data_IF_385147406431
#
_entry.id   IF_385147406431
#
_cell.length_a   1.000
_cell.length_b   1.000
_cell.length_c   1.000
_cell.angle_alpha   90.00
_cell.angle_beta   90.00
_cell.angle_gamma   90.00
#
_symmetry.space_group_name_H-M   'P 1'
#
loop_
_entity.id
_entity.type
_entity.pdbx_description
1 polymer ?
#
# COMPACT_ATOMS: atom_id res chain seq x y z
N UNK A 1 -93.51 -25.19 -32.82
CA UNK A 1 -91.45 -25.83 -32.72
C UNK A 1 -91.03 -25.63 -33.77
N UNK A 2 -90.25 -24.76 -33.75
CA UNK A 2 -89.43 -23.68 -32.81
C UNK A 2 -88.07 -24.01 -32.85
N UNK A 3 -87.32 -23.12 -33.29
CA UNK A 3 -85.46 -22.70 -33.15
C UNK A 3 -85.41 -21.84 -34.27
N UNK A 4 -86.20 -20.67 -33.49
CA UNK A 4 -85.37 -19.26 -34.24
C UNK A 4 -83.78 -19.27 -33.20
N UNK A 5 -82.72 -19.64 -34.49
CA UNK A 5 -81.54 -18.97 -34.27
C UNK A 5 -81.35 -17.86 -34.29
N UNK A 6 -81.37 -17.48 -32.79
CA UNK A 6 -81.12 -15.78 -32.38
C UNK A 6 -79.52 -15.83 -32.66
N UNK A 7 -79.23 -15.25 -34.25
CA UNK A 7 -78.08 -14.90 -34.38
C UNK A 7 -77.59 -13.44 -33.12
N UNK A 8 -77.09 -13.73 -32.36
CA UNK A 8 -76.37 -12.91 -31.30
C UNK A 8 -75.70 -11.78 -32.51
N UNK A 9 -76.01 -10.51 -32.77
CA UNK A 9 -75.35 -9.65 -33.05
C UNK A 9 -74.25 -9.47 -32.35
N UNK A 10 -72.75 -9.99 -32.43
CA UNK A 10 -71.25 -9.07 -32.26
C UNK A 10 -71.65 -7.85 -32.59
N UNK A 11 -71.93 -7.15 -31.18
CA UNK A 11 -71.67 -5.56 -31.16
C UNK A 11 -70.00 -4.93 -31.12
N UNK A 12 -69.76 -4.55 -32.71
CA UNK A 12 -68.46 -4.28 -32.83
C UNK A 12 -68.26 -3.23 -31.55
N UNK A 13 -67.26 -3.66 -30.63
CA UNK A 13 -66.60 -2.95 -29.77
C UNK A 13 -66.02 -1.78 -30.22
N UNK A 14 -66.43 -0.27 -29.46
CA UNK A 14 -65.98 0.87 -29.88
C UNK A 14 -64.71 1.20 -29.21
N UNK A 15 -63.85 1.88 -30.19
CA UNK A 15 -62.70 2.76 -29.99
C UNK A 15 -62.71 2.80 -28.46
N UNK A 16 -63.57 3.39 -27.65
CA UNK A 16 -63.29 4.05 -26.32
C UNK A 16 -63.11 2.35 -25.84
N UNK A 17 -64.31 1.35 -25.75
CA UNK A 17 -64.22 0.09 -25.07
C UNK A 17 -62.97 -0.48 -24.84
N UNK A 18 -62.58 -0.33 -26.68
CA UNK A 18 -60.67 -1.36 -26.86
C UNK A 18 -59.74 -0.42 -26.25
N UNK A 19 -60.04 0.61 -25.93
CA UNK A 19 -58.76 1.41 -25.54
C UNK A 19 -58.88 0.99 -23.75
N UNK A 20 -60.10 0.84 -22.94
CA UNK A 20 -60.13 0.44 -21.47
C UNK A 20 -59.63 -1.13 -21.48
N UNK A 21 -60.10 -1.84 -22.16
CA UNK A 21 -59.49 -3.10 -22.22
C UNK A 21 -58.44 -2.98 -22.17
N UNK A 22 -57.14 -3.11 -23.52
CA UNK A 22 -56.05 -2.45 -23.58
C UNK A 22 -55.43 -1.78 -22.22
N UNK A 23 -55.99 -1.11 -21.23
CA UNK A 23 -55.50 0.18 -20.16
C UNK A 23 -55.12 -1.12 -19.61
N UNK A 24 -56.35 -1.48 -19.10
CA UNK A 24 -56.80 -3.04 -18.04
C UNK A 24 -55.64 -3.89 -17.70
N UNK A 25 -55.60 -4.38 -19.44
CA UNK A 25 -54.69 -5.85 -19.76
C UNK A 25 -53.06 -5.19 -19.27
N UNK A 26 -52.54 -3.57 -19.52
CA UNK A 26 -51.29 -3.54 -19.77
C UNK A 26 -50.81 -3.39 -18.07
N UNK A 27 -51.99 -2.80 -17.69
CA UNK A 27 -52.17 -2.71 -15.66
C UNK A 27 -51.94 -4.11 -15.30
N UNK A 28 -52.54 -5.45 -15.57
CA UNK A 28 -52.87 -6.30 -15.17
C UNK A 28 -51.22 -7.04 -15.42
N UNK A 29 -50.72 -6.51 -16.40
CA UNK A 29 -49.31 -7.00 -16.95
C UNK A 29 -48.62 -6.56 -15.90
N UNK A 30 -48.04 -5.20 -15.81
CA UNK A 30 -47.76 -4.32 -14.53
C UNK A 30 -47.08 -5.20 -13.27
N UNK A 31 -48.60 -5.26 -13.05
CA UNK A 31 -48.93 -5.44 -11.58
C UNK A 31 -48.21 -6.89 -11.64
N UNK A 32 -48.37 -8.13 -12.71
CA UNK A 32 -47.91 -9.43 -12.35
C UNK A 32 -46.30 -9.14 -12.66
N UNK A 33 -45.86 -8.63 -13.63
CA UNK A 33 -43.98 -8.17 -13.24
C UNK A 33 -43.78 -7.19 -12.25
N UNK A 34 -44.80 -6.35 -11.74
CA UNK A 34 -44.30 -5.95 -10.46
C UNK A 34 -44.29 -7.33 -9.25
N UNK A 35 -45.15 -8.16 -9.00
CA UNK A 35 -44.94 -8.57 -8.32
C UNK A 35 -44.14 -10.21 -8.41
N UNK A 36 -43.62 -10.08 -9.67
CA UNK A 36 -42.66 -11.27 -10.13
C UNK A 36 -41.32 -10.47 -9.82
N UNK A 37 -41.41 -9.31 -9.89
CA UNK A 37 -39.57 -8.66 -9.65
C UNK A 37 -39.64 -8.47 -8.45
N UNK A 38 -40.77 -8.49 -7.13
CA UNK A 38 -40.51 -8.06 -6.14
C UNK A 38 -39.84 -9.29 -5.14
N UNK A 39 -40.90 -10.61 -5.85
CA UNK A 39 -40.48 -11.98 -5.49
C UNK A 39 -38.84 -12.28 -5.55
N UNK A 40 -38.55 -12.15 -7.24
CA UNK A 40 -36.98 -12.11 -7.10
C UNK A 40 -36.38 -11.78 -5.88
N UNK A 41 -36.24 -9.98 -6.21
CA UNK A 41 -35.44 -8.95 -5.11
C UNK A 41 -35.69 -9.81 -3.82
N UNK A 42 -36.67 -10.54 -3.41
CA UNK A 42 -36.99 -11.19 -1.43
C UNK A 42 -35.75 -12.31 -1.96
N UNK A 43 -35.97 -12.98 -2.53
CA UNK A 43 -35.07 -13.73 -2.92
C UNK A 43 -33.35 -13.60 -2.78
N UNK A 44 -33.23 -12.46 -3.45
CA UNK A 44 -32.00 -12.09 -3.63
C UNK A 44 -31.42 -11.63 -2.17
N UNK A 45 -32.28 -11.05 -1.61
CA UNK A 45 -31.84 -10.36 -0.40
C UNK A 45 -31.70 -11.61 0.82
N UNK A 46 -32.51 -12.74 0.74
CA UNK A 46 -31.94 -13.69 1.82
C UNK A 46 -30.73 -14.14 1.56
N UNK A 47 -30.17 -14.49 0.35
CA UNK A 47 -28.52 -15.07 0.04
C UNK A 47 -27.65 -13.80 -0.13
N UNK A 48 -28.27 -12.66 0.90
CA UNK A 48 -27.24 -11.32 0.62
C UNK A 48 -26.70 -11.11 -0.10
N UNK A 49 -27.60 -11.03 -1.91
CA UNK A 49 -27.27 -10.55 -2.91
C UNK A 49 -27.57 -9.31 -3.24
N UNK A 50 -26.88 -8.12 -3.09
CA UNK A 50 -27.19 -6.94 -3.16
C UNK A 50 -27.52 -6.77 -4.31
N UNK A 51 -28.81 -5.84 -4.68
CA UNK A 51 -29.26 -4.94 -6.14
C UNK A 51 -28.90 -3.56 -6.14
N UNK A 52 -29.43 -3.55 -7.22
CA UNK A 52 -29.37 -1.70 -7.19
C UNK A 52 -30.45 -1.12 -8.37
N UNK A 53 -31.84 -0.81 -7.88
CA UNK A 53 -32.69 0.26 -8.84
C UNK A 53 -32.13 0.83 -9.53
N UNK A 54 -32.32 0.83 -10.87
CA UNK A 54 -31.99 2.60 -12.09
C UNK A 54 -33.23 2.74 -12.43
N UNK A 55 -33.66 4.04 -12.71
CA UNK A 55 -34.75 4.22 -13.28
C UNK A 55 -34.19 4.50 -14.89
N UNK A 56 -35.56 3.99 -15.95
CA UNK A 56 -35.17 3.62 -17.36
C UNK A 56 -35.52 4.95 -17.51
N UNK A 57 -36.42 6.26 -17.07
CA UNK A 57 -36.89 7.49 -18.41
C UNK A 57 -35.96 7.92 -18.36
N UNK A 58 -34.85 8.38 -17.96
CA UNK A 58 -33.61 8.83 -18.39
C UNK A 58 -33.02 8.54 -19.55
N UNK A 59 -31.95 9.72 -20.07
CA UNK A 59 -31.77 9.46 -21.66
C UNK A 59 -30.44 8.41 -21.28
N UNK A 60 -30.28 7.34 -23.00
CA UNK A 60 -29.66 5.79 -22.28
C UNK A 60 -28.25 5.96 -21.63
N UNK A 61 -27.38 7.68 -21.97
CA UNK A 61 -26.09 7.88 -21.72
C UNK A 61 -25.65 8.20 -19.87
N UNK A 62 -26.70 8.77 -19.76
CA UNK A 62 -27.41 8.82 -18.14
C UNK A 62 -28.09 7.35 -17.26
N UNK A 63 -28.22 6.37 -18.03
CA UNK A 63 -28.51 5.16 -17.72
C UNK A 63 -27.14 4.17 -17.28
N UNK A 64 -26.28 4.43 -18.50
CA UNK A 64 -25.24 4.06 -18.76
C UNK A 64 -24.26 4.40 -17.36
N UNK A 65 -24.31 5.79 -17.37
CA UNK A 65 -23.61 5.83 -16.35
C UNK A 65 -24.20 5.84 -15.08
N UNK A 66 -25.43 5.65 -14.32
CA UNK A 66 -25.24 5.45 -13.05
C UNK A 66 -25.75 3.81 -12.67
N UNK A 67 -25.36 3.05 -14.02
CA UNK A 67 -25.11 1.60 -13.91
C UNK A 67 -23.45 1.48 -13.51
N UNK A 68 -22.76 2.35 -14.79
CA UNK A 68 -21.48 2.04 -14.53
C UNK A 68 -20.66 2.38 -12.55
N UNK A 69 -21.32 3.72 -12.41
CA UNK A 69 -21.27 4.05 -11.33
C UNK A 69 -21.47 2.94 -9.93
N UNK A 70 -22.67 2.16 -10.08
CA UNK A 70 -23.22 1.14 -9.37
C UNK A 70 -22.41 -0.04 -9.25
N UNK A 71 -22.04 -0.64 -10.37
CA UNK A 71 -20.97 -1.75 -10.37
C UNK A 71 -19.57 -1.29 -10.51
N UNK A 72 -19.24 0.26 -10.42
CA UNK A 72 -17.47 -0.25 -10.19
C UNK A 72 -17.21 -0.51 -9.20
N UNK A 73 -17.46 -0.46 -7.94
CA UNK A 73 -16.98 -1.36 -6.46
C UNK A 73 -16.67 -2.84 -6.86
N UNK A 74 -17.63 -3.38 -7.71
CA UNK A 74 -17.60 -5.07 -8.22
C UNK A 74 -17.24 -5.49 -9.16
N UNK A 75 -16.68 -4.15 -10.16
CA UNK A 75 -15.92 -4.99 -11.22
C UNK A 75 -14.53 -3.80 -11.07
N UNK A 76 -13.81 -3.03 -10.91
CA UNK A 76 -12.72 -2.63 -10.62
C UNK A 76 -11.45 -3.06 -9.83
N UNK A 77 -11.68 -4.00 -8.74
CA UNK A 77 -10.75 -4.67 -8.09
C UNK A 77 -11.62 -6.04 -7.73
N UNK A 78 -12.64 -6.39 -9.07
CA UNK A 78 -12.88 -7.94 -8.54
C UNK A 78 -11.99 -9.13 -8.59
N UNK A 79 -10.88 -9.12 -8.89
CA UNK A 79 -10.16 -10.24 -8.11
C UNK A 79 -9.91 -10.02 -6.62
N UNK A 80 -9.82 -9.25 -6.16
CA UNK A 80 -9.96 -8.66 -4.25
C UNK A 80 -11.07 -8.41 -3.89
N UNK A 81 -12.54 -8.84 -4.46
CA UNK A 81 -13.79 -8.51 -3.46
C UNK A 81 -13.99 -8.93 -2.25
N UNK A 82 -13.65 -10.03 -2.03
CA UNK A 82 -13.62 -10.49 -1.03
C UNK A 82 -12.84 -10.81 -0.05
N UNK A 83 -11.59 -9.65 -0.37
CA UNK A 83 -10.63 -10.08 0.44
C UNK A 83 -10.47 -8.41 1.77
N UNK A 84 -9.79 -9.00 2.66
CA UNK A 84 -10.19 -8.01 4.03
C UNK A 84 -8.70 -7.88 4.44
N UNK A 85 -8.54 -6.69 4.67
CA UNK A 85 -7.32 -5.82 5.01
C UNK A 85 -7.45 -4.90 6.02
N UNK A 86 -6.99 -5.02 6.98
CA UNK A 86 -6.51 -4.89 8.49
C UNK A 86 -5.53 -3.57 8.73
N UNK A 87 -5.89 -2.23 8.45
CA UNK A 87 -4.65 -1.29 8.99
C UNK A 87 -4.45 -1.46 10.61
N UNK A 88 -3.33 -1.88 10.88
CA UNK A 88 -2.57 -1.57 12.40
C UNK A 88 -1.94 -0.32 12.55
N UNK A 89 -1.24 -0.46 13.98
CA UNK A 89 -0.44 0.46 14.66
C UNK A 89 1.08 -0.43 14.34
N UNK A 90 2.20 0.64 14.52
CA UNK A 90 3.69 -0.19 13.94
C UNK A 90 3.60 -0.76 15.23
N UNK A 91 3.12 -0.25 16.81
CA UNK A 91 3.51 -0.53 17.55
C UNK A 91 3.25 -2.58 18.16
N UNK A 92 1.91 -2.35 17.15
CA UNK A 92 0.96 -3.59 17.04
C UNK A 92 1.62 -4.36 16.42
N UNK A 93 1.62 -3.61 14.73
CA UNK A 93 3.02 -4.40 14.28
C UNK A 93 4.00 -5.59 14.75
N UNK A 94 4.66 -4.79 15.58
CA UNK A 94 5.64 -5.24 16.10
C UNK A 94 5.19 -6.42 17.31
N UNK A 95 4.73 -5.92 18.12
CA UNK A 95 4.00 -7.38 19.26
C UNK A 95 3.66 -8.25 18.55
N UNK A 96 2.81 -8.16 17.31
CA UNK A 96 2.45 -9.32 16.83
C UNK A 96 3.32 -10.02 16.37
N UNK A 97 4.46 -9.57 15.76
CA UNK A 97 5.49 -10.26 14.73
C UNK A 97 6.72 -10.53 16.16
N UNK A 98 6.83 -10.45 17.11
CA UNK A 98 7.45 -10.55 17.59
C UNK A 98 6.68 -11.56 18.66
N UNK A 99 5.50 -11.85 18.87
CA UNK A 99 5.12 -13.01 19.95
C UNK A 99 4.86 -14.13 18.80
N UNK A 100 5.02 -13.92 17.49
CA UNK A 100 4.34 -14.98 16.44
C UNK A 100 3.24 -15.30 15.85
N UNK A 101 2.25 -14.25 16.77
CA UNK A 101 1.23 -14.14 16.11
C UNK A 101 0.70 -13.80 14.61
N UNK A 102 1.14 -12.60 13.78
CA UNK A 102 1.50 -12.76 12.58
C UNK A 102 2.64 -13.26 12.42
N UNK A 103 3.28 -13.53 10.94
CA UNK A 103 4.01 -13.60 10.57
C UNK A 103 4.69 -11.97 9.48
N UNK A 104 5.79 -11.49 9.49
CA UNK A 104 6.21 -11.34 9.10
C UNK A 104 6.22 -11.28 6.79
N UNK A 105 5.51 -9.85 6.21
CA UNK A 105 5.50 -10.72 4.76
C UNK A 105 6.69 -10.81 4.04
N UNK A 106 6.58 -11.77 2.50
CA UNK A 106 7.42 -11.73 2.03
C UNK A 106 8.42 -11.02 1.21
N UNK A 107 7.40 -9.38 1.63
CA UNK A 107 8.31 -8.28 1.19
C UNK A 107 8.78 -7.52 2.02
N UNK A 108 8.87 -8.12 4.09
CA UNK A 108 9.66 -7.30 5.04
C UNK A 108 9.01 -6.24 4.98
N UNK A 109 10.12 -5.06 4.84
CA UNK A 109 9.46 -3.62 5.17
C UNK A 109 9.68 -3.11 3.42
N UNK A 110 9.53 -3.73 2.97
CA UNK A 110 9.19 -3.05 1.57
C UNK A 110 8.21 -2.95 1.17
N UNK A 111 7.32 -1.56 0.93
CA UNK A 111 5.95 -1.35 0.51
C UNK A 111 5.97 -2.05 -1.10
N UNK A 112 4.94 -2.86 -1.01
CA UNK A 112 4.16 -4.00 -2.51
C UNK A 112 3.79 -3.19 -3.60
N UNK A 113 3.33 -1.74 -3.16
CA UNK A 113 2.66 -0.75 -3.77
C UNK A 113 3.69 -0.02 -4.91
N UNK A 114 4.79 0.64 -3.60
CA UNK A 114 5.66 1.26 -4.59
C UNK A 114 6.85 0.31 -5.16
N UNK A 115 7.11 -0.72 -4.50
CA UNK A 115 7.68 -1.94 -5.37
C UNK A 115 7.11 -2.15 -6.39
N UNK A 116 6.18 -2.26 -6.63
CA UNK A 116 5.22 -2.48 -8.46
C UNK A 116 5.57 -1.32 -9.54
N UNK A 117 5.66 -0.17 -8.38
CA UNK A 117 5.50 1.20 -9.13
C UNK A 117 6.81 1.72 -10.29
N UNK A 118 8.45 0.96 -9.63
CA UNK A 118 9.36 0.42 -10.05
C UNK A 118 10.39 1.74 -8.93
N UNK A 119 10.34 1.64 -7.49
CA UNK A 119 10.83 1.77 -6.66
C UNK A 119 11.78 0.86 -5.99
N UNK A 120 12.93 1.02 -6.27
CA UNK A 120 13.93 -0.28 -5.55
C UNK A 120 14.49 0.25 -4.42
N UNK A 121 14.18 1.43 -3.73
CA UNK A 121 14.55 1.69 -2.26
C UNK A 121 14.25 1.11 -1.40
N UNK A 122 14.45 0.51 -0.34
CA UNK A 122 13.53 -0.18 0.69
C UNK A 122 13.50 1.27 1.69
N UNK A 123 12.20 1.73 2.06
CA UNK A 123 11.96 2.48 3.02
C UNK A 123 12.48 2.84 4.51
N UNK A 124 13.58 3.91 4.64
CA UNK A 124 13.50 4.18 6.00
C UNK A 124 12.17 3.52 7.11
N UNK A 125 12.80 3.07 8.10
CA UNK A 125 11.91 2.62 9.07
C UNK A 125 12.77 3.05 10.74
N UNK A 126 11.80 3.15 11.81
CA UNK A 126 12.16 3.10 13.27
C UNK A 126 11.16 5.07 13.40
N UNK A 127 12.26 6.04 14.45
CA UNK A 127 11.81 6.72 14.78
C UNK A 127 12.23 7.96 13.80
N UNK A 128 10.82 8.92 13.92
CA UNK A 128 10.97 9.64 12.87
C UNK A 128 10.82 9.32 11.28
N UNK A 129 10.66 8.08 11.06
CA UNK A 129 10.36 7.28 9.57
C UNK A 129 9.01 6.47 9.61
N UNK A 130 7.75 7.20 9.94
CA UNK A 130 6.38 6.72 9.74
C UNK A 130 6.18 5.93 8.81
N UNK A 131 5.61 4.27 9.21
CA UNK A 131 4.90 3.11 8.66
C UNK A 131 3.64 3.01 9.29
N UNK A 132 3.01 2.37 7.84
CA UNK A 132 1.62 1.96 7.45
C UNK A 132 1.47 0.25 7.28
N UNK A 133 1.26 -0.03 8.99
CA UNK A 133 1.60 -1.44 8.69
C UNK A 133 -0.22 -1.90 8.51
N UNK A 134 -0.24 -2.66 8.17
CA UNK A 134 -2.03 -3.75 7.75
C UNK A 134 -1.56 -5.07 7.89
N UNK A 135 -2.92 -5.72 8.41
CA UNK A 135 -2.67 -7.08 8.08
C UNK A 135 -3.28 -7.59 6.91
N UNK A 136 -2.86 -8.63 6.41
CA UNK A 136 -3.83 -9.19 4.88
C UNK A 136 -3.67 -10.67 5.17
N UNK A 137 -4.56 -11.28 5.75
CA UNK A 137 -4.40 -12.96 5.78
C UNK A 137 -3.34 -13.33 7.21
N UNK A 138 -2.66 -14.10 7.13
CA UNK A 138 -1.18 -14.87 8.07
C UNK A 138 -0.40 -13.48 8.48
N UNK A 139 -0.26 -12.16 7.48
CA UNK A 139 0.98 -11.44 7.21
C UNK A 139 0.96 -10.26 7.45
N UNK A 140 1.33 -9.71 8.00
CA UNK A 140 2.34 -7.97 8.18
C UNK A 140 2.65 -7.59 7.11
N UNK A 141 2.05 -6.62 6.41
CA UNK A 141 2.73 -5.47 5.55
C UNK A 141 3.11 -4.17 5.25
N UNK A 142 3.67 -3.70 5.10
CA UNK A 142 4.68 -2.45 5.60
C UNK A 142 4.27 -1.90 4.31
N UNK A 143 3.07 -0.09 4.36
CA UNK A 143 3.02 0.37 3.04
C UNK A 143 3.98 2.03 3.79
N UNK A 144 4.14 2.65 2.32
CA UNK A 144 5.04 4.46 2.56
C UNK A 144 4.55 5.22 3.46
N UNK A 145 2.70 4.99 2.82
CA UNK A 145 2.44 6.05 3.12
C UNK A 145 1.01 5.46 3.16
N UNK A 146 -0.12 6.55 3.52
CA UNK A 146 -1.66 6.56 3.69
C UNK A 146 -2.58 5.83 2.89
N UNK A 147 -2.08 6.57 1.36
CA UNK A 147 -2.12 6.41 0.18
C UNK A 147 -2.09 4.54 -0.28
N UNK A 148 -0.71 4.04 -0.43
CA UNK A 148 -0.56 3.00 -0.36
C UNK A 148 -0.89 1.71 0.42
N UNK A 149 -1.55 2.41 1.26
CA UNK A 149 -2.11 1.20 2.03
C UNK A 149 -3.61 1.42 2.30
N UNK A 150 -4.36 2.44 1.30
CA UNK A 150 -5.86 2.20 0.82
C UNK A 150 -5.72 1.52 -0.31
N UNK A 151 -4.66 2.08 -1.25
CA UNK A 151 -4.55 1.24 -2.70
C UNK A 151 -4.28 -0.33 -2.41
N UNK A 152 -3.13 -0.32 -1.95
CA UNK A 152 -3.11 -2.16 -1.17
C UNK A 152 -4.50 -2.66 -0.60
N UNK A 153 -5.34 -2.03 0.08
CA UNK A 153 -6.26 -2.57 0.59
C UNK A 153 -7.63 -2.03 -0.24
N UNK A 154 -7.59 -2.01 -0.70
CA UNK A 154 -8.73 -1.95 -2.04
C UNK A 154 -8.53 -3.65 -3.25
N UNK A 155 -7.01 -3.45 -3.60
CA UNK A 155 -6.34 -4.48 -4.58
C UNK A 155 -5.34 -4.82 -3.73
N UNK A 156 -5.27 -5.85 -2.86
CA UNK A 156 -4.13 -6.43 -2.20
C UNK A 156 -3.51 -7.89 -3.13
N UNK A 157 -4.33 -8.45 -3.96
CA UNK A 157 -3.74 -9.74 -4.88
C UNK A 157 -3.28 -8.97 -5.85
N UNK A 158 -3.54 -7.50 -6.98
CA UNK A 158 -2.61 -7.30 -7.82
C UNK A 158 -0.87 -6.78 -7.12
N UNK A 159 -0.98 -6.22 -6.16
CA UNK A 159 0.07 -5.78 -5.44
C UNK A 159 1.23 -7.44 -5.13
N UNK A 160 0.32 -8.60 -4.82
CA UNK A 160 0.83 -9.82 -4.05
C UNK A 160 0.99 -11.00 -5.55
N UNK A 161 0.90 -10.23 -6.63
CA UNK A 161 1.44 -10.98 -8.02
C UNK A 161 2.57 -10.84 -8.25
N UNK A 162 3.52 -9.75 -7.93
CA UNK A 162 4.30 -9.73 -7.94
C UNK A 162 6.08 -10.25 -7.67
N UNK A 163 7.00 -10.86 -8.13
CA UNK A 163 7.80 -11.46 -7.34
C UNK A 163 8.68 -10.69 -6.00
N UNK A 164 9.37 -11.80 -5.09
CA UNK A 164 9.43 -11.08 -3.83
C UNK A 164 10.76 -9.96 -4.16
N UNK A 165 10.76 -8.76 -2.99
CA UNK A 165 11.60 -7.91 -3.33
C UNK A 165 13.48 -8.49 -3.50
N UNK A 166 14.20 -8.07 -3.81
CA UNK A 166 15.96 -8.83 -3.92
C UNK A 166 16.32 -8.11 -2.19
N UNK A 167 17.12 -8.78 -1.83
CA UNK A 167 17.39 -8.78 -0.61
C UNK A 167 18.46 -7.32 -0.88
N UNK A 168 17.79 -6.27 0.29
CA UNK A 168 19.07 -5.30 0.53
C UNK A 168 20.77 -5.54 0.06
N UNK A 169 21.00 -5.13 -0.25
CA UNK A 169 22.28 -4.99 -0.35
C UNK A 169 23.15 -3.85 0.20
N UNK A 170 23.65 -3.89 1.36
CA UNK A 170 24.21 -2.52 2.08
C UNK A 170 25.44 -1.74 0.76
N UNK A 171 24.81 -0.56 1.27
CA UNK A 171 25.84 0.27 -0.03
C UNK A 171 26.82 0.49 0.44
N UNK A 172 28.18 0.36 0.12
CA UNK A 172 29.21 0.74 0.83
C UNK A 172 29.88 1.99 -0.62
N UNK A 173 30.03 2.79 0.22
CA UNK A 173 30.29 4.18 -0.80
C UNK A 173 32.03 5.37 0.07
N UNK A 174 32.40 5.36 -1.07
CA UNK A 174 33.41 6.67 -0.71
C UNK A 174 33.20 8.07 -1.42
N UNK A 175 33.16 9.29 -0.85
CA UNK A 175 33.53 10.68 -1.93
C UNK A 175 34.19 10.98 -1.51
N UNK A 176 35.11 11.14 -2.90
CA UNK A 176 36.47 11.78 -2.50
C UNK A 176 36.20 12.78 -3.72
N UNK A 177 37.02 14.41 -3.54
CA UNK A 177 36.95 15.66 -3.99
C UNK A 177 37.85 16.28 -3.23
N UNK A 178 38.07 18.01 -3.98
CA UNK A 178 38.77 18.62 -3.04
C UNK A 178 38.33 19.52 -2.34
N UNK A 179 38.92 19.97 -1.35
CA UNK A 179 37.93 21.00 -0.31
C UNK A 179 36.64 21.99 -0.95
N UNK A 180 35.96 21.47 -0.19
CA UNK A 180 34.80 23.21 -1.00
C UNK A 180 34.11 22.30 -2.46
N UNK A 181 34.03 21.41 -2.19
CA UNK A 181 33.58 20.39 -3.65
C UNK A 181 31.89 20.14 -3.42
N UNK A 182 31.66 19.86 -2.56
CA UNK A 182 30.02 19.86 -1.91
C UNK A 182 30.56 18.49 -1.33
N UNK A 183 31.42 17.68 -1.21
CA UNK A 183 31.15 15.96 -0.80
C UNK A 183 30.06 16.14 0.50
N UNK A 184 30.83 16.46 1.35
CA UNK A 184 29.60 16.50 2.48
C UNK A 184 28.20 16.74 2.32
N UNK A 185 27.70 17.75 1.74
CA UNK A 185 26.51 18.00 1.44
C UNK A 185 25.92 16.47 0.35
N UNK A 186 26.87 16.29 -0.73
CA UNK A 186 26.08 15.29 -1.55
C UNK A 186 26.44 13.83 -0.71
N UNK A 187 27.17 13.53 0.46
CA UNK A 187 27.13 12.60 1.36
C UNK A 187 25.87 12.57 2.31
N UNK A 188 25.67 13.98 3.15
CA UNK A 188 24.27 13.94 3.26
C UNK A 188 22.73 13.90 2.98
N UNK A 189 22.82 13.77 1.37
CA UNK A 189 22.01 13.73 0.73
C UNK A 189 21.76 12.17 0.61
N UNK A 190 22.74 11.49 0.44
CA UNK A 190 22.62 9.82 0.05
C UNK A 190 22.39 9.35 1.52
N UNK A 191 22.92 9.83 2.52
CA UNK A 191 22.49 9.51 3.68
C UNK A 191 21.00 9.52 4.15
N UNK A 192 20.43 10.95 4.11
CA UNK A 192 18.55 11.04 4.00
C UNK A 192 17.80 10.23 2.96
N UNK A 193 18.53 9.70 1.42
CA UNK A 193 17.73 9.15 0.50
C UNK A 193 17.88 7.52 1.10
N UNK A 194 19.26 7.03 0.70
CA UNK A 194 19.30 5.50 1.28
C UNK A 194 19.40 5.16 2.25
N UNK A 195 19.43 6.13 3.45
CA UNK A 195 19.17 5.44 5.03
C UNK A 195 20.98 5.27 5.36
N UNK A 196 21.79 5.35 4.61
CA UNK A 196 23.23 4.45 4.86
C UNK A 196 23.99 5.74 5.89
N UNK A 197 24.64 5.15 6.74
CA UNK A 197 25.67 5.70 7.56
C UNK A 197 26.80 6.84 7.58
N UNK A 198 26.55 8.10 7.25
CA UNK A 198 27.68 9.08 6.77
C UNK A 198 28.88 8.70 8.08
N UNK A 199 30.03 8.51 7.55
CA UNK A 199 31.36 8.43 8.17
C UNK A 199 32.45 9.32 8.19
N UNK A 200 32.93 10.28 8.48
CA UNK A 200 34.39 10.68 8.38
C UNK A 200 35.00 10.29 9.67
N UNK A 201 36.48 10.74 9.11
CA UNK A 201 37.55 10.01 10.41
C UNK A 201 37.20 11.03 11.05
N UNK A 202 37.28 12.17 11.32
CA UNK A 202 36.68 12.78 12.78
C UNK A 202 35.53 12.69 13.12
N UNK A 203 34.46 11.90 12.28
CA UNK A 203 33.30 11.05 13.08
C UNK A 203 33.52 10.09 14.32
N UNK A 204 34.71 9.25 13.39
CA UNK A 204 35.10 7.87 13.53
C UNK A 204 35.81 7.84 15.12
N UNK A 205 37.08 8.79 15.00
CA UNK A 205 37.63 9.21 16.20
C UNK A 205 36.69 9.28 17.33
N UNK A 206 35.85 10.38 17.15
CA UNK A 206 35.01 10.86 18.61
C UNK A 206 34.09 9.80 19.12
N UNK A 207 33.88 9.26 17.71
CA UNK A 207 33.10 7.75 18.00
C UNK A 207 33.88 6.70 19.35
N UNK A 208 34.82 6.10 18.52
CA UNK A 208 35.66 5.58 19.62
C UNK A 208 36.40 6.49 21.09
N UNK A 209 36.60 7.58 21.16
CA UNK A 209 36.49 8.23 22.34
C UNK A 209 35.47 8.52 22.99
N UNK A 210 34.48 8.77 22.63
CA UNK A 210 33.12 8.83 23.49
C UNK A 210 32.76 7.67 24.00
N UNK A 211 32.60 6.43 23.16
CA UNK A 211 32.24 5.16 23.34
C UNK A 211 32.67 3.88 23.86
N UNK A 212 33.93 3.87 23.55
CA UNK A 212 34.85 3.19 24.10
C UNK A 212 36.43 4.19 24.78
N UNK A 213 36.45 4.95 25.97
CA UNK A 213 37.25 5.15 26.05
C UNK A 213 38.54 4.57 26.94
N UNK A 214 38.22 3.38 27.26
CA UNK A 214 39.11 2.42 28.29
C UNK A 214 40.06 1.94 27.03
N UNK A 215 39.55 1.91 25.78
CA UNK A 215 40.48 1.03 24.68
C UNK A 215 41.70 1.64 24.94
N UNK A 216 42.91 1.00 24.31
CA UNK A 216 44.40 0.97 24.12
C UNK A 216 44.44 1.97 23.14
N UNK A 217 43.51 1.81 21.89
CA UNK A 217 43.18 3.15 20.42
C UNK A 217 42.74 4.56 21.48
N UNK A 218 41.71 4.24 22.38
CA UNK A 218 40.91 5.40 22.64
C UNK A 218 42.05 6.35 23.91
N UNK A 219 42.94 5.93 24.41
CA UNK A 219 44.66 6.05 25.24
C UNK A 219 44.95 6.82 23.96
N UNK A 220 45.71 6.03 22.70
CA UNK A 220 46.61 6.59 21.89
C UNK A 220 45.84 7.76 21.26
N UNK A 221 44.56 7.61 20.60
CA UNK A 221 44.43 9.18 20.25
C UNK A 221 44.13 10.10 20.89
N UNK A 222 43.93 9.81 22.24
CA UNK A 222 43.49 10.27 23.73
C UNK A 222 44.97 11.88 23.95
N UNK A 223 46.22 10.73 23.65
CA UNK A 223 47.28 11.15 23.98
C UNK A 223 47.86 12.05 22.60
N UNK A 224 47.71 10.88 21.63
CA UNK A 224 48.21 12.17 20.43
C UNK A 224 47.57 13.61 19.91
N UNK A 225 46.18 13.85 20.30
CA UNK A 225 45.31 14.78 20.25
C UNK A 225 45.81 16.00 21.67
N UNK A 226 45.87 15.32 22.64
CA UNK A 226 46.63 15.86 23.73
C UNK A 226 47.92 17.08 23.43
N UNK A 227 48.86 16.35 22.50
CA UNK A 227 49.99 17.03 22.08
C UNK A 227 49.84 17.64 21.14
N UNK A 228 48.67 17.79 20.92
CA UNK A 228 48.92 18.89 19.29
C UNK A 228 49.32 18.04 17.70
N UNK A 229 49.81 16.94 18.09
CA UNK A 229 50.27 16.41 17.08
C UNK A 229 49.39 15.26 15.93
N UNK A 230 49.60 15.61 14.67
CA UNK A 230 48.53 14.52 13.69
C UNK A 230 48.48 12.99 14.05
N UNK A 231 47.26 12.77 13.70
CA UNK A 231 46.88 11.73 14.24
C UNK A 231 47.51 10.25 12.69
N UNK A 232 48.21 9.45 12.91
CA UNK A 232 48.82 8.58 12.24
C UNK A 232 48.04 8.05 11.20
N UNK A 233 47.99 8.03 10.15
CA UNK A 233 46.98 6.70 9.11
C UNK A 233 46.63 5.56 9.53
N UNK A 234 47.41 4.96 10.80
CA UNK A 234 47.45 3.30 11.39
C UNK A 234 46.30 3.91 12.49
N UNK A 235 46.48 4.89 13.07
CA UNK A 235 45.89 5.14 14.37
C UNK A 235 44.08 5.82 13.14
N UNK A 236 44.18 6.22 12.65
CA UNK A 236 43.17 7.03 11.66
C UNK A 236 42.10 5.77 10.91
N UNK A 237 43.01 4.78 10.82
CA UNK A 237 42.00 3.43 10.19
C UNK A 237 41.67 2.62 11.03
N UNK A 238 42.47 2.43 11.87
CA UNK A 238 41.67 1.65 13.36
C UNK A 238 40.40 2.43 13.90
N UNK A 239 40.66 3.86 13.91
CA UNK A 239 38.93 4.14 14.61
C UNK A 239 38.44 4.01 13.64
N UNK A 240 38.56 3.89 12.33
CA UNK A 240 37.39 3.66 11.18
C UNK A 240 37.11 2.92 11.20
N UNK A 241 37.38 1.24 11.64
CA UNK A 241 37.15 0.10 11.06
C UNK A 241 36.05 0.10 12.87
N UNK A 242 36.42 0.55 13.96
CA UNK A 242 35.82 0.71 14.62
C UNK A 242 34.32 1.47 14.88
N UNK A 243 34.55 2.27 13.52
CA UNK A 243 32.95 2.81 13.60
C UNK A 243 32.57 2.09 12.48
N UNK A 244 32.81 1.52 11.61
CA UNK A 244 32.23 0.33 10.75
C UNK A 244 31.85 -0.72 11.10
N UNK A 245 32.30 -1.34 12.24
CA UNK A 245 31.34 -2.49 12.73
C UNK A 245 29.85 -2.04 13.55
N UNK A 246 29.64 -0.74 13.48
CA UNK A 246 28.46 -0.37 13.67
C UNK A 246 27.28 -1.08 13.21
N UNK A 247 26.37 -1.59 13.96
CA UNK A 247 25.12 -2.28 13.22
C UNK A 247 24.12 -1.84 11.87
N UNK A 248 24.21 -0.30 12.18
CA UNK A 248 23.62 0.11 11.06
C UNK A 248 24.93 0.45 9.63
N UNK A 249 25.74 0.24 9.91
CA UNK A 249 27.06 0.79 9.10
C UNK A 249 26.51 -0.61 8.26
N UNK A 250 26.89 -2.11 8.85
CA UNK A 250 26.43 -3.42 8.41
C UNK A 250 25.28 -3.67 7.49
N UNK A 251 24.21 -3.32 8.29
CA UNK A 251 22.96 -3.64 7.63
C UNK A 251 22.62 -2.67 6.58
N UNK A 252 22.59 -1.10 6.45
CA UNK A 252 22.02 -0.70 5.81
C UNK A 252 23.10 0.01 4.68
N UNK A 253 24.62 0.28 5.38
CA UNK A 253 25.37 0.20 4.48
C UNK A 253 26.07 1.64 5.54
N UNK A 254 27.24 2.38 4.15
CA UNK A 254 27.96 3.70 4.71
C UNK A 254 28.27 4.17 3.45
N UNK A 255 28.63 5.70 3.90
CA UNK A 255 29.26 6.53 3.06
C UNK A 255 30.54 7.04 3.90
N UNK A 256 32.08 6.94 3.31
CA UNK A 256 32.67 7.48 3.86
C UNK A 256 32.80 9.16 3.14
N UNK A 257 32.96 9.98 3.59
CA UNK A 257 33.35 11.38 3.68
C UNK A 257 34.65 11.89 3.81
N UNK A 258 35.31 12.13 2.91
CA UNK A 258 36.43 12.26 2.22
C UNK A 258 36.65 14.00 2.33
N UNK A 259 36.42 14.32 3.73
CA UNK A 259 36.71 16.14 4.23
C UNK A 259 37.90 16.38 4.59
N UNK A 260 38.80 15.59 4.59
CA UNK A 260 39.86 16.25 4.87
C UNK A 260 41.18 15.82 3.64
#
# INVERSE_FOLDING_TARGET
>A
MSAEEEEEDEEDETEEDARDRLSNDLAELYDNDTNRLSSVTETLEEVLIPHVEVEGGRKPHIIRYQLSKSLKPYTVYRESMFERVYPISEKLAERMITIGYKQPSRFGRWCPVQLLEGECVQPMHGVGYPSFPVIYRGYVYYLANAQNREAFSQNPLHYLKQPSPKPVVPIRMAIIGPPKSGKTTLARRFESEFGVVRVSLGDAMRLVLANQPKTSLANQLQDVLKSGSPVSNELAVAALQVALMDMNCTTRGYILDGSH
#
